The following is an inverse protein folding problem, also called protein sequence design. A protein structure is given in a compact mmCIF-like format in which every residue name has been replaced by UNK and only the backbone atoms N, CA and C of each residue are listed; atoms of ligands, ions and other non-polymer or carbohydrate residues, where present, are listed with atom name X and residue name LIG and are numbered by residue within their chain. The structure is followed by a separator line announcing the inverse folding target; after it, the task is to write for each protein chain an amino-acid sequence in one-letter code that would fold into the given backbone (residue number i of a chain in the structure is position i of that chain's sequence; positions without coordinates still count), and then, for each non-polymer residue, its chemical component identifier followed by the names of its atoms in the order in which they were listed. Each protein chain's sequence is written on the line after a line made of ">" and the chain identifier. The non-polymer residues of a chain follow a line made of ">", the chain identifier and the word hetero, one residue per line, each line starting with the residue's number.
data_IF_306327417090
#
_entry.id   IF_306327417090
#
_cell.length_a   1.000
_cell.length_b   1.000
_cell.length_c   1.000
_cell.angle_alpha   90.00
_cell.angle_beta   90.00
_cell.angle_gamma   90.00
#
_symmetry.space_group_name_H-M   'P 1'
#
loop_
_entity.id
_entity.type
_entity.pdbx_description
1 polymer ?
#
# COMPACT_ATOMS: atom_id res chain seq x y z
N UNK A 1 38.06 22.00 4.16
CA UNK A 1 37.57 21.23 2.66
C UNK A 1 35.90 21.02 2.70
N UNK A 2 36.01 22.16 1.54
CA UNK A 2 34.58 22.48 0.76
C UNK A 2 34.23 21.27 0.17
N UNK A 3 32.79 20.97 0.69
CA UNK A 3 31.82 19.50 -0.03
C UNK A 3 31.21 20.19 -1.36
N UNK A 4 31.19 19.36 -2.51
CA UNK A 4 30.25 19.99 -4.01
C UNK A 4 28.87 20.30 -3.09
N UNK A 5 28.22 21.57 -3.64
CA UNK A 5 26.63 21.48 -3.33
C UNK A 5 26.61 20.18 -3.92
N UNK A 6 25.58 19.22 -3.56
CA UNK A 6 24.63 18.46 -4.00
C UNK A 6 23.86 18.58 -5.45
N UNK A 7 24.12 17.57 -6.24
CA UNK A 7 22.77 17.91 -7.22
C UNK A 7 21.56 18.22 -7.12
N UNK A 8 20.64 18.92 -7.66
CA UNK A 8 19.33 19.56 -7.65
C UNK A 8 18.57 18.12 -7.52
N UNK A 9 18.09 17.79 -5.95
CA UNK A 9 17.12 16.92 -6.16
C UNK A 9 15.85 17.31 -6.78
N UNK A 10 15.55 16.51 -7.83
CA UNK A 10 13.96 16.78 -8.36
C UNK A 10 12.87 16.54 -7.16
N UNK A 11 12.42 17.71 -6.87
CA UNK A 11 11.73 17.34 -5.44
C UNK A 11 10.49 16.82 -5.86
N UNK A 12 9.94 15.59 -5.25
CA UNK A 12 9.13 14.82 -5.41
C UNK A 12 7.95 14.71 -4.23
N UNK A 13 7.21 15.49 -4.24
CA UNK A 13 5.92 15.06 -3.24
C UNK A 13 5.34 13.84 -2.83
N UNK A 14 5.85 13.27 -1.92
CA UNK A 14 5.40 12.29 -1.84
C UNK A 14 4.76 11.58 -0.60
N UNK A 15 3.47 11.03 -0.32
CA UNK A 15 2.64 10.50 0.77
C UNK A 15 2.58 9.23 1.02
N UNK A 16 3.75 8.73 1.75
CA UNK A 16 3.90 7.20 2.12
C UNK A 16 3.15 7.75 3.87
N UNK A 17 2.55 6.43 3.53
CA UNK A 17 1.54 6.17 5.12
C UNK A 17 1.56 4.64 5.22
N UNK A 18 1.86 4.35 6.66
CA UNK A 18 1.57 2.94 7.07
C UNK A 18 0.30 2.93 7.75
N UNK A 19 -0.41 1.46 7.90
CA UNK A 19 -1.24 1.31 8.38
C UNK A 19 -1.50 -0.21 8.80
N UNK A 20 -1.43 -0.48 10.37
CA UNK A 20 -1.66 -1.96 11.14
C UNK A 20 -3.28 -2.27 11.30
N UNK A 21 -3.67 -3.13 9.94
CA UNK A 21 -4.74 -3.76 9.67
C UNK A 21 -5.37 -4.16 10.93
N UNK A 22 -4.39 -5.35 11.56
CA UNK A 22 -4.81 -6.33 12.60
C UNK A 22 -6.06 -7.16 12.07
N UNK A 23 -6.82 -6.80 11.36
CA UNK A 23 -8.54 -7.37 10.97
C UNK A 23 -8.68 -7.47 9.47
N UNK A 24 -8.04 -7.14 8.53
CA UNK A 24 -8.03 -7.37 7.29
C UNK A 24 -8.46 -8.64 6.90
N UNK A 25 -8.91 -10.13 6.73
CA UNK A 25 -9.40 -11.11 6.27
C UNK A 25 -10.12 -11.01 5.01
N UNK A 26 -11.25 -9.83 4.91
CA UNK A 26 -12.24 -10.24 3.83
C UNK A 26 -12.60 -9.33 3.07
N UNK A 27 -13.15 -9.55 2.09
CA UNK A 27 -13.36 -8.12 1.17
C UNK A 27 -14.50 -7.15 1.85
N UNK A 28 -15.56 -7.41 2.85
CA UNK A 28 -16.28 -6.61 3.21
C UNK A 28 -15.30 -4.80 3.84
N UNK A 29 -14.43 -5.69 4.71
CA UNK A 29 -12.73 -4.93 5.37
C UNK A 29 -12.55 -3.94 4.70
N UNK A 30 -11.81 -4.95 3.73
CA UNK A 30 -10.76 -3.88 1.92
C UNK A 30 -12.21 -2.75 1.64
N UNK A 31 -13.37 -2.98 1.54
CA UNK A 31 -14.17 -2.15 1.08
C UNK A 31 -13.96 -0.77 1.90
N UNK A 32 -14.63 -1.35 3.41
CA UNK A 32 -14.35 0.00 4.47
C UNK A 32 -13.24 0.55 4.62
N UNK A 33 -12.06 0.27 4.45
CA UNK A 33 -10.22 0.68 4.53
C UNK A 33 -10.62 1.26 3.12
N UNK A 34 -10.96 0.58 2.15
CA UNK A 34 -10.91 1.91 0.71
C UNK A 34 -11.93 2.97 1.15
N UNK A 35 -12.97 3.41 1.34
CA UNK A 35 -13.92 3.87 2.01
C UNK A 35 -13.05 5.43 2.69
N UNK A 36 -12.35 4.58 3.82
CA UNK A 36 -11.78 5.48 4.69
C UNK A 36 -10.30 6.04 4.38
N UNK A 37 -9.97 5.34 3.66
CA UNK A 37 -8.78 5.63 2.59
C UNK A 37 -9.22 6.93 1.52
N UNK A 38 -10.43 7.64 1.18
CA UNK A 38 -10.94 8.67 0.24
C UNK A 38 -10.61 9.95 0.78
N UNK A 39 -10.69 10.19 2.46
CA UNK A 39 -10.36 10.74 3.19
C UNK A 39 -8.92 11.28 3.52
N UNK A 40 -8.34 10.54 3.11
CA UNK A 40 -6.86 10.87 3.31
C UNK A 40 -6.35 10.99 1.93
N UNK A 41 -5.29 12.31 2.26
CA UNK A 41 -4.27 12.42 1.06
C UNK A 41 -2.86 11.22 0.85
N UNK A 42 -3.04 10.54 0.18
CA UNK A 42 -2.08 9.50 0.22
C UNK A 42 -1.42 9.22 -1.76
N UNK A 43 0.02 8.61 -1.77
CA UNK A 43 0.23 8.26 -3.14
C UNK A 43 0.39 6.65 -2.68
N UNK A 44 0.80 6.31 -1.64
CA UNK A 44 0.75 4.73 -0.98
C UNK A 44 0.63 4.32 0.29
N UNK A 45 0.00 3.57 0.51
CA UNK A 45 -0.60 2.85 1.85
C UNK A 45 -0.05 1.69 2.35
N UNK A 46 1.07 1.63 3.04
CA UNK A 46 1.80 0.32 2.80
C UNK A 46 0.77 -0.65 4.36
N UNK A 47 0.26 -1.44 4.06
CA UNK A 47 -0.26 -2.21 4.97
C UNK A 47 0.46 -3.80 6.04
N UNK A 48 0.17 -3.72 6.73
CA UNK A 48 0.45 -4.66 7.76
C UNK A 48 -0.55 -5.19 8.70
N UNK A 49 0.17 -6.77 8.91
CA UNK A 49 -0.99 -7.82 9.68
C UNK A 49 -2.25 -7.87 9.27
N UNK A 50 -2.24 -7.93 7.54
CA UNK A 50 -3.48 -8.08 7.34
C UNK A 50 -3.57 -9.80 7.27
N UNK A 51 -5.18 -10.34 7.60
CA UNK A 51 -5.43 -11.50 8.14
C UNK A 51 -5.83 -12.63 6.90
N UNK A 52 -5.50 -12.12 5.60
CA UNK A 52 -5.85 -12.88 4.74
C UNK A 52 -5.24 -14.04 4.15
N UNK A 53 -5.75 -15.35 3.56
CA UNK A 53 -5.46 -16.13 3.77
C UNK A 53 -5.01 -16.39 2.03
N UNK A 54 -5.24 -15.83 1.34
CA UNK A 54 -4.99 -15.79 -0.26
C UNK A 54 -4.88 -14.57 -0.62
N UNK A 55 -3.61 -14.49 -1.75
CA UNK A 55 -3.22 -12.97 -1.79
C UNK A 55 -3.97 -12.74 -2.74
N UNK A 56 -4.23 -10.92 -3.08
CA UNK A 56 -5.09 -10.32 -3.62
C UNK A 56 -4.38 -9.28 -4.62
N UNK A 57 -4.55 -9.36 -5.85
CA UNK A 57 -4.29 -8.12 -6.30
C UNK A 57 -5.34 -7.80 -7.92
N UNK A 58 -5.64 -6.35 -7.10
CA UNK A 58 -7.24 -6.22 -8.15
C UNK A 58 -6.88 -4.27 -8.28
N UNK A 59 -7.50 -3.88 -8.99
CA UNK A 59 -7.65 -1.95 -9.49
C UNK A 59 -8.90 -1.90 -8.58
N UNK A 60 -9.11 -0.82 -7.68
CA UNK A 60 -10.27 -0.62 -7.38
C UNK A 60 -11.40 0.11 -8.23
N UNK A 61 -12.35 0.51 -7.57
CA UNK A 61 -13.60 1.07 -8.69
C UNK A 61 -13.09 2.75 -8.62
N UNK A 62 -12.12 3.43 -8.31
CA UNK A 62 -11.63 4.85 -7.90
C UNK A 62 -10.05 4.32 -8.75
N UNK A 63 -9.90 2.96 -9.30
CA UNK A 63 -8.92 2.98 -9.86
C UNK A 63 -7.17 2.62 -9.02
N UNK A 64 -7.69 2.65 -7.42
CA UNK A 64 -6.69 2.56 -6.69
C UNK A 64 -5.80 1.36 -7.11
N UNK A 65 -4.64 0.96 -7.18
CA UNK A 65 -4.24 -0.50 -6.81
C UNK A 65 -4.00 -0.90 -5.67
N UNK A 66 -4.81 -2.29 -5.33
CA UNK A 66 -5.25 -3.03 -4.18
C UNK A 66 -3.70 -4.39 -4.84
N UNK A 67 -3.13 -4.70 -3.36
CA UNK A 67 -2.04 -5.31 -3.45
C UNK A 67 -1.80 -6.19 -2.24
N UNK A 68 -2.19 -7.02 -1.85
CA UNK A 68 -1.98 -8.00 -0.67
C UNK A 68 -1.64 -9.20 -0.75
N UNK A 69 -0.46 -9.43 0.38
CA UNK A 69 -0.17 -10.69 0.52
C UNK A 69 -0.92 -11.87 1.02
N UNK A 70 -0.88 -13.15 1.07
CA UNK A 70 -1.36 -14.13 2.15
C UNK A 70 -1.01 -13.85 3.51
N UNK A 71 -1.28 -14.32 4.46
CA UNK A 71 -0.53 -14.36 5.73
C UNK A 71 -0.22 -15.83 5.48
N UNK A 72 1.08 -16.08 6.09
CA UNK A 72 1.91 -17.81 6.03
C UNK A 72 1.46 -18.38 7.11
N UNK A 73 0.61 -19.13 7.00
CA UNK A 73 0.42 -20.15 7.92
C UNK A 73 0.93 -20.41 9.05
N UNK A 74 2.48 -20.47 8.98
CA UNK A 74 3.21 -20.44 10.02
C UNK A 74 3.69 -19.32 10.76
N UNK A 75 3.25 -18.14 10.41
CA UNK A 75 3.48 -17.35 10.94
C UNK A 75 2.85 -16.80 12.03
N UNK A 76 3.77 -15.93 12.75
CA UNK A 76 2.41 -15.54 14.04
C UNK A 76 2.06 -13.94 13.83
N UNK A 77 3.12 -13.18 12.81
CA UNK A 77 2.09 -12.15 12.21
C UNK A 77 1.39 -12.55 11.07
N UNK A 78 1.06 -11.44 10.59
CA UNK A 78 -0.35 -11.07 9.54
C UNK A 78 0.34 -11.24 8.20
N UNK A 79 -0.42 -10.93 7.30
CA UNK A 79 0.06 -10.58 5.56
C UNK A 79 0.75 -9.03 5.43
N UNK A 80 1.31 -8.76 4.78
CA UNK A 80 1.48 -7.46 4.32
C UNK A 80 0.84 -7.33 2.56
N UNK A 81 0.67 -5.69 2.85
CA UNK A 81 0.02 -5.29 1.47
C UNK A 81 0.08 -3.84 0.92
N UNK A 82 -0.31 -3.50 0.43
CA UNK A 82 -0.37 -2.25 -0.14
C UNK A 82 -1.37 -1.56 -0.89
N UNK A 83 -2.23 0.06 -0.64
CA UNK A 83 -2.85 0.60 -1.49
C UNK A 83 -1.97 1.49 -2.32
N UNK A 84 -2.30 1.50 -3.64
CA UNK A 84 -1.80 2.41 -4.64
C UNK A 84 -3.00 3.68 -4.87
N UNK A 85 -2.41 4.66 -4.58
CA UNK A 85 -3.23 5.95 -5.34
C UNK A 85 -3.31 5.84 -6.90
N UNK A 86 -4.25 6.09 -7.58
CA UNK A 86 -4.73 6.15 -9.32
C UNK A 86 -3.67 6.47 -9.98
N UNK A 87 -3.20 7.69 -9.87
CA UNK A 87 -2.31 8.59 -9.92
C UNK A 87 -0.41 7.83 -9.95
N UNK A 88 -0.68 7.23 -8.98
CA UNK A 88 0.72 6.76 -8.98
C UNK A 88 1.26 5.22 -9.06
N UNK A 89 -0.01 4.21 -9.65
CA UNK A 89 -0.25 3.02 -10.22
C UNK A 89 0.49 2.78 -11.31
N UNK A 90 0.65 3.59 -12.34
CA UNK A 90 1.46 3.31 -13.30
C UNK A 90 3.25 3.83 -13.04
N UNK A 91 3.79 4.07 -11.68
CA UNK A 91 5.00 3.59 -11.68
C UNK A 91 5.46 2.15 -10.76
N UNK A 92 4.59 1.40 -10.60
CA UNK A 92 4.67 0.09 -9.74
C UNK A 92 4.73 -0.67 -10.87
N UNK A 93 5.57 -1.19 -11.14
CA UNK A 93 6.07 -2.27 -12.20
C UNK A 93 6.26 -3.39 -11.88
N UNK A 94 6.71 -4.08 -10.94
CA UNK A 94 6.22 -5.21 -10.01
C UNK A 94 5.72 -5.29 -9.02
N UNK A 95 4.92 -5.62 -8.27
CA UNK A 95 4.34 -5.67 -7.29
C UNK A 95 4.23 -6.63 -6.77
N UNK A 96 5.44 -7.57 -6.19
CA UNK A 96 5.62 -9.31 -5.56
C UNK A 96 5.30 -9.12 -4.23
N UNK A 97 4.37 -9.09 -3.55
CA UNK A 97 4.43 -9.48 -2.49
C UNK A 97 4.43 -11.11 -1.86
#
# INVERSE_FOLDING_TARGET
>A
MNLPRPPPTRRVDLRLCTFNTRLLCANSQLSLLMDECQRVKFDVIGLSETKRKEPLTATWRDGSGVFLGARKEDSISGGVGFIVAPHFLHRVRDARI
#
